data_IF_867599773447
#
_entry.id   IF_867599773447
#
_cell.length_a   1.000
_cell.length_b   1.000
_cell.length_c   1.000
_cell.angle_alpha   90.00
_cell.angle_beta   90.00
_cell.angle_gamma   90.00
#
_symmetry.space_group_name_H-M   'P 1'
#
loop_
_entity.id
_entity.type
_entity.pdbx_description
1 polymer ?
#
# COMPACT_ATOMS: atom_id res chain seq x y z
N UNK A 1 14.03 6.08 4.54
CA UNK A 1 12.72 6.72 4.27
C UNK A 1 11.55 6.45 4.67
N UNK A 2 10.87 6.93 5.21
CA UNK A 2 9.02 6.55 5.37
C UNK A 2 8.57 8.73 5.21
N UNK A 3 8.26 8.16 3.63
CA UNK A 3 7.13 9.20 3.03
C UNK A 3 5.97 9.59 3.97
N UNK A 4 5.65 10.74 3.82
CA UNK A 4 4.18 11.24 4.58
C UNK A 4 3.08 10.83 3.69
N UNK A 5 1.86 10.75 4.38
CA UNK A 5 0.51 11.21 3.48
C UNK A 5 0.84 11.53 2.43
N UNK A 6 1.35 12.89 2.06
CA UNK A 6 1.11 13.66 1.08
C UNK A 6 2.38 13.43 0.32
N UNK A 7 3.44 13.17 0.60
CA UNK A 7 4.59 12.83 -0.36
C UNK A 7 3.84 11.33 -1.35
N UNK A 8 3.28 10.60 -0.48
CA UNK A 8 2.88 9.21 -0.75
C UNK A 8 1.87 8.96 -1.91
N UNK A 9 0.67 9.81 -1.66
CA UNK A 9 -0.29 10.73 -2.62
C UNK A 9 0.58 11.27 -4.04
N UNK A 10 1.41 12.19 -3.79
CA UNK A 10 1.88 12.91 -4.66
C UNK A 10 2.76 11.51 -5.69
N UNK A 11 3.55 11.00 -4.96
CA UNK A 11 4.14 9.13 -6.13
C UNK A 11 3.27 8.66 -6.38
N UNK A 12 1.54 8.37 -5.81
CA UNK A 12 0.84 7.51 -6.52
C UNK A 12 0.33 8.07 -7.76
N UNK A 13 0.03 9.57 -7.16
CA UNK A 13 -0.38 10.15 -8.54
C UNK A 13 0.52 10.52 -10.09
N UNK A 14 1.79 10.31 -9.67
CA UNK A 14 3.09 10.58 -10.55
C UNK A 14 2.48 8.83 -11.58
N UNK A 15 2.61 7.87 -10.73
CA UNK A 15 2.12 6.60 -11.42
C UNK A 15 0.92 6.21 -11.89
N UNK A 16 -0.31 6.68 -10.91
CA UNK A 16 -1.87 7.02 -11.56
C UNK A 16 -2.27 7.54 -11.84
N UNK A 17 -2.96 8.06 -13.00
CA UNK A 17 -3.60 8.80 -13.62
C UNK A 17 -5.11 8.87 -13.63
N UNK A 18 -5.52 7.61 -13.91
CA UNK A 18 -6.97 6.80 -13.64
C UNK A 18 -7.62 7.32 -12.27
N UNK A 19 -8.87 8.07 -12.50
CA UNK A 19 -9.19 8.21 -11.19
C UNK A 19 -9.62 7.14 -10.16
N UNK A 20 -10.26 6.00 -10.80
CA UNK A 20 -10.81 4.82 -10.13
C UNK A 20 -9.19 4.72 -9.44
N UNK A 21 -8.08 4.51 -9.72
CA UNK A 21 -7.18 3.35 -9.15
C UNK A 21 -6.55 4.97 -7.99
N UNK A 22 -6.68 6.43 -8.20
CA UNK A 22 -6.29 6.87 -7.34
C UNK A 22 -7.62 7.05 -6.18
N UNK A 23 -9.12 6.25 -6.48
CA UNK A 23 -9.57 6.89 -5.30
C UNK A 23 -9.82 5.32 -4.46
N UNK A 24 -9.13 4.31 -4.68
CA UNK A 24 -9.37 3.14 -4.27
C UNK A 24 -8.05 3.14 -3.65
N UNK A 25 -6.45 3.99 -4.16
CA UNK A 25 -5.76 4.06 -2.96
C UNK A 25 -6.31 4.80 -1.87
N UNK A 26 -6.98 5.53 -2.12
CA UNK A 26 -7.32 7.09 -0.89
C UNK A 26 -8.23 6.15 -0.07
N UNK A 27 -9.47 5.33 -0.31
CA UNK A 27 -9.79 4.46 0.50
C UNK A 27 -9.30 3.53 1.40
N UNK A 28 -8.36 2.63 0.36
CA UNK A 28 -7.49 1.94 1.60
C UNK A 28 -6.86 2.74 2.61
N UNK A 29 -6.28 3.60 1.90
CA UNK A 29 -5.68 4.27 3.05
C UNK A 29 -6.19 4.91 4.12
N UNK A 30 -7.01 5.39 3.92
CA UNK A 30 -8.59 5.89 4.89
C UNK A 30 -8.83 4.88 5.40
N UNK A 31 -8.89 3.33 5.34
CA UNK A 31 -9.12 2.23 5.93
C UNK A 31 -8.24 1.98 6.97
N UNK A 32 -7.29 1.94 6.57
CA UNK A 32 -6.01 1.19 7.18
C UNK A 32 -5.39 1.82 8.35
N UNK A 33 -5.91 3.84 8.19
CA UNK A 33 -6.09 4.22 9.50
C UNK A 33 -6.65 4.32 10.24
N UNK A 34 -8.20 3.80 9.88
CA UNK A 34 -8.97 3.60 10.85
C UNK A 34 -8.91 2.39 11.08
N UNK A 35 -8.69 1.19 11.42
CA UNK A 35 -7.85 0.23 11.72
C UNK A 35 -6.46 0.19 12.74
N UNK A 36 -5.81 1.30 12.17
CA UNK A 36 -4.99 1.57 12.98
C UNK A 36 -5.22 1.96 14.42
N UNK A 37 -6.58 3.31 14.48
CA UNK A 37 -6.66 3.41 15.84
C UNK A 37 -7.64 2.20 16.24
N UNK A 38 -8.54 1.78 15.46
CA UNK A 38 -9.32 0.42 16.39
C UNK A 38 -8.25 -0.59 17.05
N UNK A 39 -7.17 -0.90 16.78
CA UNK A 39 -6.60 -2.09 17.35
C UNK A 39 -5.28 -1.64 17.89
N UNK A 40 -5.36 -0.44 18.81
CA UNK A 40 -4.37 0.29 19.11
C UNK A 40 -3.24 0.44 18.61
N UNK A 41 -2.75 0.84 17.36
CA UNK A 41 -2.00 1.05 16.51
C UNK A 41 -1.75 2.58 16.09
N UNK A 42 -2.79 3.94 17.05
CA UNK A 42 -2.90 5.39 16.88
C UNK A 42 -1.97 5.84 16.66
N UNK A 43 -0.77 6.01 17.21
CA UNK A 43 1.05 6.13 16.82
C UNK A 43 1.45 5.59 15.68
N UNK A 44 1.01 4.43 15.06
CA UNK A 44 1.33 3.90 13.60
C UNK A 44 0.22 4.39 12.59
N UNK A 45 -0.69 5.32 13.07
CA UNK A 45 -2.02 5.43 11.82
C UNK A 45 -1.41 5.87 10.54
N UNK A 46 -0.30 7.32 10.43
CA UNK A 46 -0.14 7.59 9.34
C UNK A 46 1.07 6.50 8.73
N UNK A 47 1.43 6.15 8.89
CA UNK A 47 2.38 4.66 8.18
C UNK A 47 1.57 3.61 7.89
N UNK A 48 0.31 3.45 8.52
CA UNK A 48 -0.62 2.26 7.80
C UNK A 48 -1.58 3.09 7.01
N UNK A 49 -1.84 4.10 6.90
CA UNK A 49 -2.02 4.86 5.84
C UNK A 49 -1.14 5.64 4.62
N UNK A 50 0.08 5.77 5.01
CA UNK A 50 0.58 5.78 3.75
C UNK A 50 1.22 4.48 2.97
N UNK A 51 0.97 3.34 3.63
CA UNK A 51 1.04 1.83 3.12
C UNK A 51 -0.27 1.68 2.15
N UNK A 52 -1.58 1.57 2.40
CA UNK A 52 -2.73 1.87 1.71
C UNK A 52 -3.04 2.69 0.88
N UNK A 53 -2.22 3.79 0.49
CA UNK A 53 -2.09 4.84 -0.35
C UNK A 53 -1.04 3.68 -1.45
N UNK A 54 0.14 3.49 -1.23
CA UNK A 54 1.10 2.91 -1.76
C UNK A 54 1.06 1.52 -2.56
N UNK A 55 0.07 0.47 -1.92
CA UNK A 55 0.15 -1.03 -2.13
C UNK A 55 -0.62 -1.57 -3.77
N UNK A 56 -0.81 -0.56 -4.65
CA UNK A 56 -1.52 -0.78 -5.72
C UNK A 56 -0.30 0.35 -6.30
N UNK A 57 0.39 1.03 -6.21
CA UNK A 57 1.29 1.91 -6.63
C UNK A 57 1.39 1.40 -8.22
N UNK A 58 1.80 0.46 -8.52
CA UNK A 58 2.21 0.05 -9.75
C UNK A 58 1.45 -0.28 -10.75
N UNK A 59 -0.26 -0.58 -10.28
CA UNK A 59 -1.08 -1.63 -10.84
C UNK A 59 -1.64 -1.16 -12.48
N UNK A 60 -1.66 0.53 -12.42
CA UNK A 60 -1.81 0.99 -13.83
C UNK A 60 -0.97 0.68 -15.13
N UNK A 61 0.23 1.28 -14.63
CA UNK A 61 1.41 1.08 -15.48
C UNK A 61 2.17 -0.32 -15.59
N UNK A 62 1.88 -1.19 -14.73
CA UNK A 62 2.76 -2.39 -15.08
C UNK A 62 1.86 -3.36 -14.16
N UNK A 63 0.72 -4.01 -14.58
CA UNK A 63 0.06 -5.24 -14.07
C UNK A 63 0.39 -6.40 -14.08
N UNK A 64 1.40 -6.45 -15.17
CA UNK A 64 1.86 -7.52 -15.27
C UNK A 64 3.11 -8.25 -14.15
N UNK A 65 4.10 -7.22 -13.90
CA UNK A 65 4.69 -6.77 -12.61
C UNK A 65 4.26 -6.24 -11.32
N UNK A 66 3.19 -6.58 -11.00
CA UNK A 66 2.42 -6.02 -9.36
C UNK A 66 3.06 -6.22 -9.00
N UNK A 67 3.54 -5.91 -7.50
CA UNK A 67 4.23 -5.91 -6.36
C UNK A 67 5.74 -5.77 -6.67
N UNK A 68 5.99 -6.25 -7.81
CA UNK A 68 7.48 -6.36 -7.90
C UNK A 68 8.07 -5.18 -8.49
N UNK A 69 7.07 -4.40 -9.49
CA UNK A 69 7.89 -3.23 -9.92
C UNK A 69 7.68 -2.45 -8.58
N UNK A 70 6.66 -2.18 -7.85
CA UNK A 70 6.58 -1.45 -6.97
C UNK A 70 7.65 -1.30 -5.93
N UNK A 71 8.01 -2.08 -6.08
CA UNK A 71 9.21 -2.68 -4.82
C UNK A 71 10.22 -2.13 -5.60
N UNK A 72 10.69 -1.94 -6.44
CA UNK A 72 11.42 -1.89 -7.76
C UNK A 72 11.66 0.22 -7.54
N UNK A 73 9.97 0.88 -7.45
CA UNK A 73 10.15 1.99 -7.47
C UNK A 73 10.37 2.83 -6.43
N UNK A 74 9.92 1.87 -5.38
CA UNK A 74 9.86 2.29 -3.82
C UNK A 74 11.23 2.16 -3.78
N UNK A 75 12.08 1.64 -3.61
CA UNK A 75 13.78 0.91 -3.36
C UNK A 75 14.44 2.20 -4.20
N UNK A 76 14.15 2.65 -5.19
CA UNK A 76 14.75 3.56 -6.12
C UNK A 76 14.24 5.48 -5.47
N UNK A 77 13.45 4.98 -4.75
CA UNK A 77 13.15 6.57 -4.13
C UNK A 77 13.93 6.42 -2.46
N UNK A 78 14.34 5.74 -2.19
CA UNK A 78 15.59 5.63 -1.23
C UNK A 78 14.04 4.66 0.01
N UNK A 79 12.91 4.45 -0.09
CA UNK A 79 11.47 4.09 1.29
C UNK A 79 12.25 2.95 1.44
N UNK A 80 11.82 3.16 3.10
CA UNK A 80 12.65 2.00 3.78
C UNK A 80 11.85 0.74 3.48
N UNK A 81 12.94 -0.22 4.04
CA UNK A 81 12.28 -1.61 3.53
C UNK A 81 10.99 -2.33 4.22
N UNK A 82 11.05 -1.60 5.41
CA UNK A 82 10.21 -2.15 5.88
C UNK A 82 8.68 -1.51 5.71
N UNK A 83 8.16 -0.21 4.99
CA UNK A 83 7.22 -0.11 3.89
C UNK A 83 7.28 -0.65 3.00
N UNK A 84 8.33 -0.93 1.93
CA UNK A 84 8.06 -2.26 1.09
C UNK A 84 7.62 -2.84 1.11
N UNK A 85 8.03 -4.05 2.63
CA UNK A 85 7.40 -5.15 2.99
C UNK A 85 6.08 -5.61 3.16
N UNK A 86 5.72 -4.11 3.55
CA UNK A 86 4.30 -4.18 4.15
C UNK A 86 3.49 -3.77 2.58
N UNK A 87 3.53 -2.83 2.09
CA UNK A 87 3.04 -2.61 0.59
C UNK A 87 3.21 -3.57 -0.15
N UNK A 88 4.30 -4.64 -0.34
CA UNK A 88 4.24 -6.00 -1.48
C UNK A 88 3.56 -7.29 -0.78
N UNK A 89 3.76 -7.14 0.43
CA UNK A 89 3.01 -8.46 1.09
C UNK A 89 1.86 -8.75 0.80
N UNK A 90 0.54 -7.39 0.77
CA UNK A 90 -0.91 -8.02 -0.24
C UNK A 90 -0.71 -8.44 -1.16
N UNK A 91 0.52 -8.40 -1.97
CA UNK A 91 0.37 -9.58 -3.14
C UNK A 91 0.60 -11.05 -3.33
N UNK A 92 0.71 -11.68 -1.50
CA UNK A 92 1.02 -12.82 -0.91
C UNK A 92 -0.28 -13.98 -2.21
N UNK A 93 1.26 -15.25 -2.28
CA UNK A 93 0.31 -15.94 -3.40
C UNK A 93 -0.27 -15.93 -4.70
N UNK A 94 -0.51 -14.36 -4.60
CA UNK A 94 -0.64 -14.17 -5.98
C UNK A 94 0.23 -13.62 -7.49
N UNK A 95 1.15 -12.80 -6.90
CA UNK A 95 2.25 -12.47 -7.57
C UNK A 95 3.61 -12.29 -6.72
N UNK A 96 3.37 -12.57 -5.84
CA UNK A 96 4.54 -12.19 -5.00
C UNK A 96 4.64 -13.36 -3.64
N UNK A 97 5.90 -14.27 -3.10
CA UNK A 97 6.50 -15.13 -2.16
C UNK A 97 6.68 -14.15 -0.68
N UNK A 98 5.59 -13.28 -0.45
CA UNK A 98 6.06 -12.45 0.70
C UNK A 98 5.17 -12.30 1.60
N UNK A 99 5.06 -12.93 2.54
CA UNK A 99 4.04 -13.53 3.59
C UNK A 99 4.02 -12.01 4.62
N UNK A 100 2.48 -11.70 5.08
CA UNK A 100 1.82 -10.91 6.02
C UNK A 100 2.69 -11.37 7.48
N UNK A 101 3.23 -10.54 7.45
CA UNK A 101 4.17 -10.92 9.06
C UNK A 101 3.03 -9.83 10.21
N UNK A 102 3.04 -8.86 9.93
CA UNK A 102 2.69 -7.63 11.08
C UNK A 102 1.21 -7.77 10.59
N UNK A 103 0.46 -6.96 12.19
CA UNK A 103 -0.86 -6.93 12.09
C UNK A 103 -1.25 -6.05 11.28
N UNK A 104 -0.46 -5.18 10.51
CA UNK A 104 -0.77 -3.95 9.55
C UNK A 104 -1.17 -4.64 8.16
N UNK A 105 0.34 -5.67 7.84
CA UNK A 105 0.63 -6.73 6.53
C UNK A 105 -1.23 -7.55 6.38
N UNK A 106 -1.56 -7.71 7.47
CA UNK A 106 -2.60 -8.74 7.79
C UNK A 106 -4.07 -8.10 7.31
N UNK A 107 -4.17 -6.72 7.74
CA UNK A 107 -5.10 -6.02 7.77
C UNK A 107 -4.92 -5.36 6.51
N UNK A 108 -4.41 -5.00 5.57
CA UNK A 108 -4.15 -5.20 4.41
C UNK A 108 -4.27 -5.85 3.36
N UNK A 109 -3.43 -7.49 3.64
CA UNK A 109 -4.30 -8.21 2.49
C UNK A 109 -6.00 -8.70 2.82
N UNK A 110 -6.38 -8.09 4.06
CA UNK A 110 -7.76 -8.79 4.09
C UNK A 110 -8.73 -7.57 3.86
N UNK A 111 -8.43 -6.06 3.76
CA UNK A 111 -8.71 -4.99 3.07
C UNK A 111 -8.84 -4.93 1.81
N UNK A 112 -7.77 -5.17 1.20
CA UNK A 112 -7.65 -5.44 -0.54
C UNK A 112 -8.29 -6.07 -0.49
N UNK A 113 -8.27 -7.34 -0.70
CA UNK A 113 -9.42 -8.10 -1.29
C UNK A 113 -10.80 -8.25 -1.12
N UNK A 114 -11.35 -7.13 0.14
CA UNK A 114 -12.52 -7.18 0.42
C UNK A 114 -13.12 -6.10 -0.08
N UNK A 115 -12.38 -4.78 -0.65
CA UNK A 115 -12.74 -3.69 -1.15
C UNK A 115 -12.69 -4.12 -2.88
N UNK A 116 -11.55 -4.73 -3.29
CA UNK A 116 -11.69 -5.31 -4.81
C UNK A 116 -13.17 -5.71 -4.94
N UNK A 117 -13.75 -6.69 -4.28
CA UNK A 117 -15.08 -6.80 -4.25
C UNK A 117 -16.27 -5.49 -4.47
N UNK A 118 -16.13 -4.55 -4.92
CA UNK A 118 -17.00 -3.56 -4.52
C UNK A 118 -17.33 -2.73 -5.87
#
# INVERSE_FOLDING_TARGET
MIPTKEQAWDLLCEYNEGEFHRLHARIVGDVMRYFAVQLGYADEADFWQTVGILHDLDFEQYPDQHCTKEAEILREKGVDERLIHAVVSHGYLLTVDVQPEHQMEKVLYATDELTGLI
#
